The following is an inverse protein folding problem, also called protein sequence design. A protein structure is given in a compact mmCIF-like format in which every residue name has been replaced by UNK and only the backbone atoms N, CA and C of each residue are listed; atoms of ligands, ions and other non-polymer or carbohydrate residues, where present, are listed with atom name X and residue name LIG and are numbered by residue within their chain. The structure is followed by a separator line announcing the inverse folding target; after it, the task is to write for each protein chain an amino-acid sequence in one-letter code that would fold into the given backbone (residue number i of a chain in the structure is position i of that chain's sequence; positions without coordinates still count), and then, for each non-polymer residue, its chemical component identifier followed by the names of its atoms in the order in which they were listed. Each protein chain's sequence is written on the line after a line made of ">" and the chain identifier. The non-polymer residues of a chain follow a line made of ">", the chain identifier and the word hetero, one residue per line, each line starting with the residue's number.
data_IF_914573319162
#
_entry.id   IF_914573319162
#
_cell.length_a   1.000
_cell.length_b   1.000
_cell.length_c   1.000
_cell.angle_alpha   90.00
_cell.angle_beta   90.00
_cell.angle_gamma   90.00
#
_symmetry.space_group_name_H-M   'P 1'
#
loop_
_entity.id
_entity.type
_entity.pdbx_description
1 polymer ?
#
# COMPACT_ATOMS: atom_id res chain seq x y z
N UNK A 1 19.34 -29.44 -3.76
CA UNK A 1 18.29 -28.44 -2.79
C UNK A 1 18.19 -26.97 -3.28
N UNK A 2 17.31 -26.53 -3.84
CA UNK A 2 17.06 -25.23 -4.30
C UNK A 2 15.51 -25.08 -3.03
N UNK A 3 16.05 -23.96 -2.45
CA UNK A 3 15.23 -24.14 -1.17
C UNK A 3 13.94 -23.69 -2.04
N UNK A 4 12.51 -23.99 -1.73
CA UNK A 4 11.51 -23.44 -2.08
C UNK A 4 11.56 -21.60 -1.71
N UNK A 5 10.69 -21.00 -2.54
CA UNK A 5 10.92 -19.17 -2.40
C UNK A 5 9.46 -19.68 -1.29
N UNK A 6 10.35 -18.88 0.12
CA UNK A 6 9.17 -19.08 1.43
C UNK A 6 7.95 -18.96 0.64
N UNK A 7 6.93 -19.59 1.29
CA UNK A 7 5.31 -19.21 1.08
C UNK A 7 4.82 -17.65 1.51
N UNK A 8 4.54 -16.73 0.76
CA UNK A 8 4.18 -15.35 0.86
C UNK A 8 3.44 -15.71 2.55
N UNK A 9 3.66 -14.47 3.21
CA UNK A 9 2.89 -14.82 4.75
C UNK A 9 1.72 -14.78 4.97
N UNK A 10 1.26 -15.79 5.36
CA UNK A 10 -0.06 -15.55 5.32
C UNK A 10 -0.81 -14.46 5.75
N UNK A 11 -1.77 -13.69 5.70
CA UNK A 11 -1.99 -12.42 6.42
C UNK A 11 -2.34 -12.55 8.26
N UNK A 12 -1.65 -12.54 8.81
CA UNK A 12 -1.52 -12.44 10.26
C UNK A 12 -2.79 -11.74 11.26
N UNK A 13 -3.19 -10.96 10.10
CA UNK A 13 -4.30 -10.17 10.80
C UNK A 13 -5.87 -9.83 10.19
N UNK A 14 -6.90 -9.97 10.62
CA UNK A 14 -8.16 -10.08 10.33
C UNK A 14 -8.17 -8.51 9.27
N UNK A 15 -8.44 -8.95 8.05
CA UNK A 15 -8.23 -7.75 6.87
C UNK A 15 -9.17 -6.75 7.60
N UNK A 16 -10.12 -6.69 8.05
CA UNK A 16 -10.87 -5.63 8.90
C UNK A 16 -10.23 -4.84 9.80
N UNK A 17 -8.96 -5.44 10.34
CA UNK A 17 -8.17 -4.88 11.29
C UNK A 17 -7.31 -4.03 11.03
N UNK A 18 -6.74 -4.31 9.64
CA UNK A 18 -5.80 -3.32 8.96
C UNK A 18 -6.61 -2.52 8.45
N UNK A 19 -5.85 -1.31 8.66
CA UNK A 19 -6.32 -0.16 7.89
C UNK A 19 -5.57 0.06 7.03
N UNK A 20 -5.34 0.38 5.79
CA UNK A 20 -5.17 0.76 4.53
C UNK A 20 -5.27 2.44 4.14
N UNK A 21 -4.01 3.11 4.19
CA UNK A 21 -4.42 4.13 3.76
C UNK A 21 -3.38 4.64 2.08
N UNK A 22 -4.13 5.55 1.17
CA UNK A 22 -3.42 5.41 0.02
C UNK A 22 -2.87 6.84 0.27
N UNK A 23 -1.95 7.10 -0.83
CA UNK A 23 -1.50 8.52 -0.77
C UNK A 23 -1.28 8.77 -1.99
N UNK A 24 -1.56 9.59 -2.87
CA UNK A 24 -0.90 10.02 -3.98
C UNK A 24 -0.07 10.72 -4.22
N UNK A 25 1.56 10.56 -4.60
CA UNK A 25 2.31 10.90 -4.91
C UNK A 25 2.42 11.36 -5.99
N UNK A 26 1.21 11.98 -6.71
CA UNK A 26 1.57 12.29 -8.59
C UNK A 26 0.27 12.57 -8.56
N UNK A 27 0.56 13.36 -9.64
CA UNK A 27 -0.22 14.83 -10.42
C UNK A 27 -1.43 13.94 -10.56
N UNK A 28 -1.64 12.64 -10.80
CA UNK A 28 -2.62 11.86 -11.64
C UNK A 28 -3.65 12.27 -10.32
N UNK A 29 -4.73 12.31 -11.07
CA UNK A 29 -6.56 12.06 -10.04
C UNK A 29 -6.93 10.70 -10.18
N UNK A 30 -7.17 10.36 -9.11
CA UNK A 30 -8.45 8.83 -9.01
C UNK A 30 -7.29 7.67 -9.05
N UNK A 31 -6.00 8.06 -9.33
CA UNK A 31 -5.02 6.52 -8.94
C UNK A 31 -5.16 6.21 -7.50
N UNK A 32 -4.96 7.16 -6.03
CA UNK A 32 -5.48 6.73 -4.92
C UNK A 32 -6.72 5.95 -4.84
N UNK A 33 -7.44 6.48 -5.12
CA UNK A 33 -9.36 5.82 -4.88
C UNK A 33 -9.60 5.00 -5.25
N UNK A 34 -8.55 4.35 -6.91
CA UNK A 34 -8.91 3.25 -7.37
C UNK A 34 -8.26 1.89 -6.60
N UNK A 35 -7.10 2.25 -6.26
CA UNK A 35 -6.57 0.74 -5.08
C UNK A 35 -7.29 0.92 -3.44
N UNK A 36 -7.99 2.78 -3.34
CA UNK A 36 -8.76 2.24 -2.40
C UNK A 36 -9.77 1.14 -2.40
N UNK A 37 -10.54 1.52 -3.64
CA UNK A 37 -11.80 0.85 -3.81
C UNK A 37 -11.59 -0.44 -4.17
N UNK A 38 -10.20 -0.74 -4.44
CA UNK A 38 -9.87 -2.72 -5.02
C UNK A 38 -9.80 -3.01 -3.81
N UNK A 39 -8.77 -2.20 -2.63
CA UNK A 39 -9.25 -2.94 -1.67
C UNK A 39 -9.87 -3.03 -0.81
N UNK A 40 -11.01 -2.09 -0.52
CA UNK A 40 -12.30 -1.92 0.04
C UNK A 40 -13.28 -3.28 -0.48
N UNK A 41 -12.86 -3.43 -1.44
CA UNK A 41 -14.02 -4.83 -2.61
C UNK A 41 -13.15 -6.22 -1.91
N UNK A 42 -12.37 -6.01 -1.29
CA UNK A 42 -11.34 -6.94 -1.08
C UNK A 42 -11.89 -7.31 0.68
N UNK A 43 -12.38 -6.73 1.36
CA UNK A 43 -12.81 -6.65 2.73
C UNK A 43 -11.51 -5.43 3.46
N UNK A 44 -10.45 -5.34 2.91
CA UNK A 44 -9.57 -4.44 3.69
C UNK A 44 -10.86 -3.26 4.61
N UNK A 45 -9.96 -2.61 5.50
CA UNK A 45 -10.81 -1.23 5.92
C UNK A 45 -9.85 -0.36 5.66
N UNK A 46 -9.84 0.03 4.20
CA UNK A 46 -9.12 1.54 3.58
C UNK A 46 -9.93 2.88 4.17
N UNK A 47 -8.98 3.74 4.37
CA UNK A 47 -8.94 4.92 4.71
C UNK A 47 -9.18 6.05 3.48
N UNK A 48 -9.98 7.05 3.38
CA UNK A 48 -10.14 7.76 2.77
C UNK A 48 -8.49 7.84 1.84
N UNK A 49 -8.65 7.93 0.77
CA UNK A 49 -7.27 8.02 -0.22
C UNK A 49 -7.01 10.02 0.02
N UNK A 50 -5.89 9.77 0.16
CA UNK A 50 -4.90 11.35 0.39
C UNK A 50 -4.42 11.43 -0.35
N UNK A 51 -3.77 13.03 -0.30
CA UNK A 51 -2.54 13.25 -1.31
C UNK A 51 -1.02 12.78 -0.53
N UNK A 52 -0.25 12.77 -0.90
CA UNK A 52 1.27 12.44 -0.50
C UNK A 52 1.63 14.14 -0.13
N UNK A 53 2.66 14.31 0.57
CA UNK A 53 3.15 15.94 0.40
C UNK A 53 4.60 15.91 -0.41
N UNK A 54 5.05 14.68 -0.94
CA UNK A 54 5.90 14.89 -1.39
C UNK A 54 5.85 13.37 -2.43
N UNK A 55 5.67 13.64 -3.81
CA UNK A 55 5.96 13.36 -4.71
C UNK A 55 6.64 11.94 -4.86
N UNK A 56 6.28 11.10 -5.55
CA UNK A 56 7.56 9.93 -5.62
C UNK A 56 7.27 8.89 -6.67
N UNK A 57 8.47 8.82 -7.15
CA UNK A 57 8.63 8.34 -9.07
C UNK A 57 8.50 6.61 -8.84
N UNK A 58 8.35 6.23 -7.32
CA UNK A 58 7.94 4.64 -7.66
C UNK A 58 7.20 4.02 -6.63
N UNK A 59 6.31 3.65 -6.54
CA UNK A 59 5.01 3.25 -5.86
C UNK A 59 5.43 2.32 -4.82
N UNK A 60 5.59 2.95 -3.19
CA UNK A 60 6.10 1.59 -2.50
C UNK A 60 4.71 1.65 -1.28
N UNK A 61 5.00 0.87 -0.61
CA UNK A 61 4.25 0.03 0.14
C UNK A 61 4.51 0.53 1.65
N UNK A 62 4.05 1.07 2.62
CA UNK A 62 4.86 1.23 3.72
C UNK A 62 3.44 0.91 4.88
N UNK A 63 4.47 0.39 5.86
CA UNK A 63 3.40 -0.52 6.97
C UNK A 63 4.07 -0.73 7.90
N UNK A 64 2.85 -0.42 9.60
CA UNK A 64 3.89 -0.66 10.22
C UNK A 64 4.21 -2.12 11.11
N UNK A 65 4.98 -2.06 11.86
CA UNK A 65 5.66 -3.37 12.64
C UNK A 65 4.17 -4.30 13.18
N UNK A 66 4.49 -5.45 12.66
CA UNK A 66 3.18 -6.35 12.63
C UNK A 66 2.45 -6.56 11.64
N UNK A 67 2.66 -5.58 10.37
CA UNK A 67 1.62 -5.62 9.47
C UNK A 67 2.46 -6.16 7.98
N UNK A 68 3.07 -6.29 8.24
CA UNK A 68 4.43 -6.58 6.93
C UNK A 68 3.89 -7.66 6.04
N UNK A 69 3.18 -8.58 7.10
CA UNK A 69 2.43 -9.74 5.92
C UNK A 69 1.34 -9.98 5.33
N UNK A 70 0.21 -8.70 5.92
CA UNK A 70 -0.64 -8.57 5.23
C UNK A 70 -0.10 -7.21 4.05
N UNK A 71 1.04 -6.46 4.29
CA UNK A 71 0.95 -5.71 3.12
C UNK A 71 1.78 -6.07 2.37
N UNK A 72 2.34 -7.46 2.75
CA UNK A 72 3.24 -8.08 1.00
C UNK A 72 1.79 -8.50 0.63
N UNK A 73 0.82 -9.56 0.71
CA UNK A 73 -0.35 -9.72 -0.03
C UNK A 73 -0.93 -7.92 -0.56
N UNK A 74 -0.80 -7.05 0.05
CA UNK A 74 -1.63 -6.08 -1.05
C UNK A 74 -0.95 -5.34 -1.85
N UNK A 75 0.42 -5.74 -1.34
CA UNK A 75 1.06 -5.28 -2.96
C UNK A 75 0.91 -6.31 -3.55
N UNK A 76 1.20 -7.58 -3.41
CA UNK A 76 0.32 -8.52 -4.42
C UNK A 76 -0.30 -8.59 -5.49
N UNK A 77 -1.11 -7.60 -4.42
CA UNK A 77 -2.66 -8.09 -5.42
C UNK A 77 -2.43 -6.37 -6.12
N UNK A 78 -1.63 -5.27 -5.45
CA UNK A 78 -2.05 -3.89 -6.24
C UNK A 78 -0.32 -4.29 -7.37
N UNK A 79 0.23 -5.19 -7.79
CA UNK A 79 0.93 -5.97 -8.30
C UNK A 79 2.44 -4.99 -8.38
N UNK A 80 2.75 -4.33 -6.79
CA UNK A 80 3.82 -3.70 -6.44
C UNK A 80 4.71 -4.85 -5.93
N UNK A 81 6.15 -4.73 -6.17
CA UNK A 81 7.20 -5.63 -6.10
C UNK A 81 7.27 -5.41 -4.57
N UNK A 82 7.40 -6.79 -3.83
CA UNK A 82 7.60 -6.64 -2.46
C UNK A 82 8.91 -5.86 -1.99
N UNK A 83 9.80 -5.44 -2.84
CA UNK A 83 10.98 -4.96 -3.15
C UNK A 83 10.87 -3.39 -2.57
N UNK A 84 9.74 -3.27 -3.04
CA UNK A 84 8.95 -1.71 -2.53
C UNK A 84 8.09 -1.78 -1.16
N UNK A 85 8.10 -3.24 -0.41
CA UNK A 85 7.01 -2.70 0.52
C UNK A 85 8.15 -2.34 2.01
N UNK A 86 7.71 -1.72 2.76
CA UNK A 86 8.99 -0.88 3.15
C UNK A 86 8.37 -0.92 4.32
N UNK A 87 8.99 -1.08 5.54
CA UNK A 87 8.97 -0.88 6.78
C UNK A 87 8.37 0.40 7.08
N UNK A 88 7.13 0.77 7.78
CA UNK A 88 6.81 2.85 7.99
C UNK A 88 8.12 3.53 8.62
N UNK A 89 8.91 4.07 7.88
CA UNK A 89 9.55 5.05 8.32
C UNK A 89 9.06 5.71 9.51
N UNK A 90 10.10 5.84 10.44
CA UNK A 90 10.05 6.98 11.74
C UNK A 90 9.22 8.45 11.21
N UNK A 91 9.56 8.79 10.20
CA UNK A 91 9.33 9.92 9.36
C UNK A 91 8.26 9.45 8.07
N UNK A 92 6.78 9.46 8.04
CA UNK A 92 6.08 9.27 7.17
C UNK A 92 6.13 10.22 6.07
N UNK A 93 6.19 9.72 4.73
CA UNK A 93 5.81 11.09 3.17
C UNK A 93 4.55 11.21 3.77
N UNK A 94 3.50 11.05 4.59
CA UNK A 94 1.85 11.23 4.42
C UNK A 94 1.77 10.53 5.95
N UNK A 95 1.49 11.88 6.94
CA UNK A 95 0.73 11.43 8.13
C UNK A 95 -0.50 9.75 7.94
N UNK A 96 -0.18 8.69 8.84
CA UNK A 96 -0.43 7.30 8.30
C UNK A 96 -1.95 7.84 9.04
N UNK A 97 -1.86 8.49 10.35
CA UNK A 97 -2.91 8.56 11.95
C UNK A 97 -3.22 7.46 12.34
N UNK A 98 -4.34 6.70 12.01
CA UNK A 98 -4.89 5.32 12.22
C UNK A 98 -4.56 4.23 11.31
N UNK A 99 -3.77 4.71 10.13
CA UNK A 99 -3.46 3.76 9.18
C UNK A 99 -2.18 2.65 9.76
N UNK A 100 -2.09 1.40 9.33
CA UNK A 100 -1.43 0.44 9.47
C UNK A 100 -0.60 0.26 8.53
N UNK A 101 -1.25 0.67 6.96
CA UNK A 101 -0.48 0.12 5.79
C UNK A 101 -1.08 1.61 5.21
N UNK A 102 0.27 2.01 4.43
CA UNK A 102 0.40 3.33 3.81
C UNK A 102 0.73 2.57 2.40
N UNK A 103 -0.13 2.88 1.38
CA UNK A 103 0.34 2.70 0.16
C UNK A 103 0.63 4.42 -0.45
N UNK A 104 1.91 4.42 -0.94
CA UNK A 104 2.41 5.28 -1.67
C UNK A 104 2.53 4.99 -3.10
N UNK A 105 1.56 6.01 -3.69
CA UNK A 105 1.91 5.91 -5.11
C UNK A 105 3.12 6.95 -5.78
N UNK A 106 3.65 6.31 -6.30
CA UNK A 106 4.54 7.12 -7.40
C UNK A 106 3.73 7.47 -9.23
N UNK A 107 4.75 8.01 -9.81
CA UNK A 107 4.45 8.14 -11.13
C UNK A 107 4.31 6.82 -12.31
N UNK A 108 4.39 5.68 -11.50
CA UNK A 108 4.70 4.58 -12.16
C UNK A 108 3.05 4.16 -12.79
N UNK A 109 3.14 2.77 -13.61
CA UNK A 109 1.92 1.99 -14.01
C UNK A 109 0.53 2.16 -12.82
N UNK A 110 1.22 2.28 -11.79
CA UNK A 110 -0.18 2.73 -10.80
C UNK A 110 -0.64 3.86 -10.36
N UNK A 111 0.08 5.07 -11.08
CA UNK A 111 -0.58 6.17 -11.39
C UNK A 111 -1.41 6.22 -12.60
N UNK A 112 -1.65 5.60 -13.04
CA UNK A 112 -2.46 5.46 -14.86
C UNK A 112 -3.78 6.41 -14.62
N UNK A 113 -4.07 7.31 -15.29
CA UNK A 113 -4.97 8.37 -15.16
C UNK A 113 -5.62 7.30 -15.91
N UNK A 114 -7.20 7.73 -14.90
CA UNK A 114 -8.93 7.19 -15.76
C UNK A 114 -9.55 8.35 -15.79
N UNK A 115 -8.78 9.61 -16.35
CA UNK A 115 -9.82 10.91 -17.20
C UNK A 115 -10.03 10.20 -18.62
#
# INVERSE_FOLDING_TARGET
>A
MFADPPPPPAPTHNRDQVRVLVANGTTVCGAAGRLATSLSAQGYNVLPAVNAENPAEISSVFYVDEYGADAGVVASLLQVPSAQVLPMPATPPTAPGDAHVVIHIGADDLAQPNC
#
